data_IF_758074321122
#
_entry.id   IF_758074321122
#
_cell.length_a   1.000
_cell.length_b   1.000
_cell.length_c   1.000
_cell.angle_alpha   90.00
_cell.angle_beta   90.00
_cell.angle_gamma   90.00
#
_symmetry.space_group_name_H-M   'P 1'
#
loop_
_entity.id
_entity.type
_entity.pdbx_description
1 polymer ?
#
# COMPACT_ATOMS: atom_id res chain seq x y z
N UNK A 1 13.87 45.97 17.97
CA UNK A 1 13.00 44.70 17.47
C UNK A 1 12.88 43.88 18.22
N UNK A 2 11.81 43.83 18.23
CA UNK A 2 10.53 42.27 18.99
C UNK A 2 10.59 41.24 18.32
N UNK A 3 11.40 40.10 18.25
CA UNK A 3 10.81 39.16 17.80
C UNK A 3 10.13 37.90 18.28
N UNK A 4 9.04 37.68 18.04
CA UNK A 4 7.87 36.84 17.68
C UNK A 4 8.28 35.27 17.65
N UNK A 5 9.34 34.88 18.62
CA UNK A 5 9.67 33.25 18.63
C UNK A 5 9.01 32.26 18.46
N UNK A 6 7.67 32.12 19.29
CA UNK A 6 6.15 31.46 19.14
C UNK A 6 5.86 31.66 17.49
N UNK A 7 5.73 32.78 17.34
CA UNK A 7 5.19 32.69 15.98
C UNK A 7 5.95 32.58 15.03
N UNK A 8 7.03 32.59 14.79
CA UNK A 8 8.18 31.81 13.52
C UNK A 8 7.93 30.71 13.83
N UNK A 9 8.34 29.96 15.05
CA UNK A 9 8.46 28.37 15.22
C UNK A 9 6.89 27.54 14.68
N UNK A 10 5.86 28.13 14.85
CA UNK A 10 4.79 27.82 14.54
C UNK A 10 4.22 27.99 12.93
N UNK A 11 4.89 28.76 12.13
CA UNK A 11 5.26 28.98 10.96
C UNK A 11 5.57 28.17 10.14
N UNK A 12 7.41 27.83 10.62
CA UNK A 12 8.27 26.84 10.42
C UNK A 12 7.31 25.45 10.54
N UNK A 13 6.67 25.18 11.74
CA UNK A 13 5.99 24.04 11.99
C UNK A 13 5.22 23.51 10.28
N UNK A 14 4.51 24.89 10.36
CA UNK A 14 3.40 24.81 9.49
C UNK A 14 3.74 24.42 8.23
N UNK A 15 5.18 25.26 7.65
CA UNK A 15 5.95 24.76 6.37
C UNK A 15 6.02 23.16 6.54
N UNK A 16 6.82 22.93 7.46
CA UNK A 16 7.88 21.37 7.40
C UNK A 16 6.32 20.50 7.36
N UNK A 17 5.45 20.72 8.08
CA UNK A 17 4.14 19.68 7.53
C UNK A 17 3.26 19.67 6.45
N UNK A 18 3.05 21.06 5.45
CA UNK A 18 3.05 21.24 4.47
C UNK A 18 4.00 20.79 3.60
N UNK A 19 5.28 20.72 3.78
CA UNK A 19 6.38 19.90 2.75
C UNK A 19 6.51 18.75 2.74
N UNK A 20 6.05 17.99 4.58
CA UNK A 20 5.81 16.36 4.37
C UNK A 20 4.86 16.25 3.66
N UNK A 21 3.75 16.73 3.94
CA UNK A 21 2.45 16.76 3.09
C UNK A 21 2.28 16.49 1.54
N UNK A 22 3.03 17.50 0.82
CA UNK A 22 3.08 17.56 -0.30
C UNK A 22 3.86 16.31 -1.40
N UNK A 23 5.46 16.00 -0.36
CA UNK A 23 6.43 14.99 -0.17
C UNK A 23 5.64 13.73 -0.58
N UNK A 24 4.16 13.19 0.41
CA UNK A 24 3.23 12.41 0.82
C UNK A 24 2.53 12.35 -0.45
N UNK A 25 2.20 13.30 -0.85
CA UNK A 25 1.25 13.12 -1.93
C UNK A 25 2.03 13.31 -3.31
N UNK A 26 2.86 13.97 -3.67
CA UNK A 26 3.52 13.62 -4.77
C UNK A 26 3.94 11.64 -5.07
N UNK A 27 4.42 11.24 -4.19
CA UNK A 27 4.85 9.54 -3.98
C UNK A 27 3.53 8.52 -3.54
N UNK A 28 2.33 9.23 -3.48
CA UNK A 28 1.00 8.47 -3.06
C UNK A 28 1.03 7.61 -2.02
N UNK A 29 2.08 8.46 -0.43
CA UNK A 29 2.40 7.61 0.12
C UNK A 29 1.11 7.65 0.80
N UNK A 30 0.76 6.51 1.70
CA UNK A 30 -0.34 6.30 2.85
C UNK A 30 0.63 6.44 4.00
N UNK A 31 0.19 7.93 4.35
CA UNK A 31 0.80 8.10 5.47
C UNK A 31 -0.59 8.81 6.87
N UNK A 32 -0.29 8.35 7.92
CA UNK A 32 -0.75 9.15 8.92
C UNK A 32 -0.61 10.24 9.86
N UNK A 33 -1.78 11.06 10.29
CA UNK A 33 -1.32 12.76 9.79
C UNK A 33 -0.22 12.86 11.10
N UNK A 34 -0.52 12.20 12.38
CA UNK A 34 0.34 12.20 13.75
C UNK A 34 1.79 12.43 13.34
N UNK A 35 1.73 11.14 12.61
CA UNK A 35 3.34 10.86 12.45
C UNK A 35 4.04 12.08 11.11
N UNK A 36 2.94 12.52 10.42
CA UNK A 36 3.56 14.25 9.74
C UNK A 36 3.54 14.99 10.87
N UNK A 37 2.85 15.38 11.52
CA UNK A 37 2.64 16.54 12.76
C UNK A 37 4.24 15.91 13.45
N UNK A 38 4.37 14.77 13.97
CA UNK A 38 6.06 14.36 14.73
C UNK A 38 6.69 14.68 13.96
N UNK A 39 7.08 14.62 12.35
CA UNK A 39 8.23 14.69 11.48
C UNK A 39 8.39 16.12 11.33
N UNK A 40 7.41 17.14 10.96
CA UNK A 40 7.12 18.77 11.29
C UNK A 40 7.58 19.21 12.99
N UNK A 41 6.94 18.95 13.60
CA UNK A 41 7.55 19.15 15.10
C UNK A 41 9.00 19.04 15.31
N UNK A 42 10.11 17.85 15.03
CA UNK A 42 11.49 17.36 14.65
C UNK A 42 12.07 18.86 13.57
N UNK A 43 11.64 18.95 12.77
CA UNK A 43 12.11 20.06 11.70
C UNK A 43 11.79 21.54 12.39
N UNK A 44 11.15 21.90 12.73
CA UNK A 44 10.62 22.98 13.23
C UNK A 44 11.43 23.37 14.45
N UNK A 45 12.01 22.39 15.30
CA UNK A 45 12.81 22.43 16.63
C UNK A 45 14.00 23.39 15.89
N UNK A 46 14.77 22.98 14.33
CA UNK A 46 15.34 23.61 13.82
C UNK A 46 15.45 25.39 14.44
N UNK A 47 14.65 26.03 14.60
CA UNK A 47 14.56 27.40 14.48
C UNK A 47 14.49 27.54 16.18
N UNK A 48 14.18 26.74 17.16
CA UNK A 48 14.31 27.24 18.63
C UNK A 48 15.52 26.85 18.76
N UNK A 49 16.49 25.81 18.57
CA UNK A 49 17.80 25.86 18.83
C UNK A 49 18.71 26.70 17.89
N UNK A 50 18.29 27.43 17.36
CA UNK A 50 19.12 28.98 16.41
C UNK A 50 18.86 29.92 17.48
N UNK A 51 18.35 29.56 18.74
CA UNK A 51 18.03 30.74 19.61
C UNK A 51 18.59 30.31 20.86
N UNK A 52 19.39 29.27 21.06
CA UNK A 52 19.74 28.68 21.73
C UNK A 52 21.41 28.64 21.46
N UNK A 53 22.29 28.64 22.80
CA UNK A 53 23.79 27.79 22.60
C UNK A 53 23.70 26.65 21.74
N UNK A 54 23.07 26.18 21.42
CA UNK A 54 23.09 25.05 20.46
C UNK A 54 23.20 25.28 18.85
N UNK A 55 23.13 26.63 18.80
CA UNK A 55 23.19 27.41 17.33
C UNK A 55 24.19 26.79 16.59
N UNK A 56 25.85 26.91 16.66
CA UNK A 56 26.69 26.15 16.52
C UNK A 56 26.27 24.70 15.52
N UNK A 57 25.81 23.99 16.68
CA UNK A 57 25.39 22.43 16.16
C UNK A 57 24.53 22.54 14.84
N UNK A 58 23.50 23.58 15.32
CA UNK A 58 22.51 23.35 13.69
C UNK A 58 22.78 24.09 12.74
N UNK A 59 24.00 25.09 12.61
CA UNK A 59 24.80 25.96 11.56
C UNK A 59 25.47 24.74 10.31
N UNK A 60 25.85 23.09 11.13
CA UNK A 60 26.55 22.47 10.63
C UNK A 60 25.79 21.84 9.35
N UNK A 61 25.75 21.70 8.52
CA UNK A 61 25.26 20.87 7.39
C UNK A 61 24.79 19.66 7.39
N UNK A 62 26.08 18.85 8.19
CA UNK A 62 25.99 17.52 8.32
C UNK A 62 24.79 17.28 9.51
N UNK A 63 24.86 18.18 10.87
CA UNK A 63 23.62 18.08 11.46
C UNK A 63 22.39 18.01 10.83
N UNK A 64 22.09 19.27 9.90
CA UNK A 64 20.82 19.38 9.17
C UNK A 64 20.77 17.89 7.97
N UNK A 65 21.52 17.17 7.57
CA UNK A 65 21.36 15.93 6.86
C UNK A 65 20.94 14.89 7.86
N UNK A 66 21.44 14.80 8.84
CA UNK A 66 20.88 13.97 10.22
C UNK A 66 19.37 14.23 10.41
N UNK A 67 19.39 15.83 10.26
CA UNK A 67 17.78 15.56 10.86
C UNK A 67 16.48 15.45 9.98
N UNK A 68 17.33 15.64 8.73
CA UNK A 68 16.34 15.29 7.17
C UNK A 68 15.90 13.62 7.34
N UNK A 69 16.98 12.98 7.97
CA UNK A 69 16.85 11.74 7.68
C UNK A 69 16.18 11.31 8.98
N UNK A 70 16.14 11.66 9.98
CA UNK A 70 15.06 11.76 11.24
C UNK A 70 13.61 12.20 11.09
N UNK A 71 13.39 13.27 10.04
CA UNK A 71 12.62 13.76 9.89
C UNK A 71 11.75 12.91 8.45
N UNK A 72 12.00 12.16 7.74
CA UNK A 72 12.26 10.98 6.87
C UNK A 72 11.51 10.17 7.15
N UNK A 73 12.68 9.23 8.44
CA UNK A 73 12.29 8.26 9.01
C UNK A 73 10.87 8.36 9.89
N UNK A 74 10.70 9.22 10.87
CA UNK A 74 9.81 9.55 11.50
C UNK A 74 8.36 9.64 11.14
N UNK A 75 8.14 10.75 9.79
CA UNK A 75 6.97 11.03 8.95
C UNK A 75 6.96 9.32 7.91
N UNK A 76 7.63 8.97 7.62
CA UNK A 76 7.23 8.19 6.42
C UNK A 76 7.67 6.36 7.16
N UNK A 77 8.95 6.26 7.72
CA UNK A 77 9.30 5.47 8.20
C UNK A 77 10.48 4.23 7.54
N UNK A 78 10.75 3.08 7.83
CA UNK A 78 11.91 2.27 7.12
C UNK A 78 11.01 0.88 6.66
N UNK A 79 10.93 1.23 5.54
CA UNK A 79 10.60 -0.30 5.05
C UNK A 79 11.55 -1.05 3.97
N UNK A 80 12.16 -0.19 2.87
CA UNK A 80 13.53 -0.51 2.31
C UNK A 80 14.12 0.88 1.84
N UNK A 81 15.36 0.47 1.87
CA UNK A 81 16.75 1.34 1.23
C UNK A 81 15.82 2.54 0.09
N UNK A 82 15.16 1.74 -1.27
CA UNK A 82 14.67 2.44 -2.15
C UNK A 82 13.86 3.28 -1.71
N UNK A 83 13.02 3.04 -1.20
CA UNK A 83 11.68 3.69 -0.85
C UNK A 83 12.19 5.07 0.44
N UNK A 84 13.44 5.00 1.03
CA UNK A 84 13.47 5.68 2.14
C UNK A 84 14.01 6.56 1.13
N UNK A 85 15.14 6.41 0.07
CA UNK A 85 16.16 7.75 -0.92
C UNK A 85 14.85 7.79 -1.52
N UNK A 86 13.59 7.27 -2.01
CA UNK A 86 12.80 8.16 -2.86
C UNK A 86 12.01 9.15 -2.16
N UNK A 87 11.96 8.79 -0.77
CA UNK A 87 10.83 9.68 0.31
C UNK A 87 11.80 10.89 0.41
N UNK A 88 13.37 10.72 0.74
CA UNK A 88 14.15 11.14 1.17
C UNK A 88 14.26 12.58 -0.09
N UNK A 89 14.46 12.23 -1.64
CA UNK A 89 14.83 12.72 -2.41
C UNK A 89 13.89 13.47 -3.07
N UNK A 90 12.34 13.34 -3.04
CA UNK A 90 11.26 14.12 -3.08
C UNK A 90 11.41 15.38 -2.19
N UNK A 91 11.42 15.14 -0.91
CA UNK A 91 11.48 15.78 0.01
C UNK A 91 12.32 16.98 -0.25
N UNK A 92 13.93 16.82 -0.16
CA UNK A 92 14.25 17.71 -0.94
C UNK A 92 13.95 18.84 -1.85
N UNK A 93 13.86 17.65 -3.02
CA UNK A 93 13.15 18.64 -4.53
C UNK A 93 11.94 19.60 -3.91
N UNK A 94 10.96 18.92 -3.22
CA UNK A 94 10.10 19.52 -2.71
C UNK A 94 10.30 21.10 -2.00
N UNK A 95 11.42 20.44 -0.72
CA UNK A 95 11.57 21.75 0.07
C UNK A 95 11.90 22.80 -0.89
N UNK A 96 13.16 22.49 -1.63
CA UNK A 96 13.86 23.77 -2.85
C UNK A 96 12.68 24.28 -3.84
N UNK A 97 11.63 23.58 -4.56
CA UNK A 97 11.04 23.93 -5.63
C UNK A 97 9.66 24.75 -4.40
N UNK A 98 9.40 24.72 -3.43
CA UNK A 98 8.44 25.65 -3.00
C UNK A 98 9.21 26.34 -2.28
N UNK A 99 10.31 26.41 -1.39
CA UNK A 99 11.24 27.51 -1.20
C UNK A 99 12.29 28.39 -2.28
N UNK A 100 11.91 28.19 -3.35
CA UNK A 100 12.86 28.65 -4.24
C UNK A 100 11.11 29.35 -5.13
N UNK A 101 10.32 28.68 -5.19
CA UNK A 101 8.69 29.31 -5.48
C UNK A 101 8.58 30.76 -4.75
N UNK A 102 8.66 30.48 -3.29
CA UNK A 102 8.53 31.45 -2.27
C UNK A 102 9.25 32.52 -2.48
N UNK A 103 10.52 32.57 -2.70
CA UNK A 103 11.66 33.71 -3.03
C UNK A 103 11.17 34.29 -4.51
N UNK A 104 10.65 33.69 -5.11
CA UNK A 104 10.34 34.44 -7.09
C UNK A 104 8.81 34.95 -6.59
N UNK A 105 8.26 34.81 -5.44
CA UNK A 105 6.63 35.34 -5.33
C UNK A 105 7.13 36.48 -4.64
N UNK A 106 7.74 36.66 -3.95
CA UNK A 106 8.72 37.76 -2.57
C UNK A 106 9.27 38.68 -3.09
N UNK A 107 10.09 38.10 -4.52
CA UNK A 107 11.11 39.19 -4.96
C UNK A 107 9.87 40.01 -6.43
N UNK A 108 9.07 39.14 -6.87
CA UNK A 108 8.24 39.36 -7.68
C UNK A 108 6.78 40.76 -7.26
N UNK A 109 6.75 40.41 -5.83
CA UNK A 109 5.18 41.15 -5.12
C UNK A 109 6.19 42.27 -4.40
N UNK A 110 7.66 42.21 -4.21
CA UNK A 110 8.68 43.48 -3.53
C UNK A 110 9.22 44.36 -4.73
N UNK A 111 8.76 44.11 -6.38
CA UNK A 111 9.24 45.18 -7.42
C UNK A 111 7.78 45.93 -7.57
N UNK A 112 6.36 45.87 -7.19
CA UNK A 112 5.25 46.67 -7.37
C UNK A 112 5.61 47.24 -5.59
N UNK A 113 5.73 46.74 -4.76
CA UNK A 113 6.28 47.84 -3.44
C UNK A 113 6.94 49.17 -3.63
N UNK A 114 7.50 49.76 -4.44
CA UNK A 114 8.19 50.37 -4.60
C UNK A 114 7.32 51.83 -5.14
N UNK A 115 5.97 51.21 -5.18
CA UNK A 115 4.98 52.05 -5.61
C UNK A 115 3.82 51.86 -4.94
N UNK A 116 3.39 51.15 -4.18
CA UNK A 116 2.24 50.85 -3.26
C UNK A 116 2.61 51.26 -1.69
N UNK A 117 2.06 52.12 -0.74
CA UNK A 117 1.98 52.31 0.38
C UNK A 117 2.83 51.50 1.89
N UNK A 118 3.70 51.65 2.43
CA UNK A 118 3.87 51.41 3.66
C UNK A 118 3.10 50.98 4.82
N UNK A 119 1.93 50.36 4.81
CA UNK A 119 0.86 50.48 5.45
C UNK A 119 1.46 48.31 5.82
N UNK A 120 1.28 47.85 4.86
CA UNK A 120 1.35 46.26 4.74
C UNK A 120 2.98 45.95 5.38
N UNK A 121 3.81 46.69 5.17
CA UNK A 121 4.96 46.35 6.05
C UNK A 121 5.05 46.67 7.42
N UNK A 122 4.43 47.45 8.23
CA UNK A 122 4.18 47.45 9.38
C UNK A 122 3.50 46.26 10.39
N UNK A 123 2.44 45.74 9.93
CA UNK A 123 2.08 44.86 10.79
C UNK A 123 2.78 43.64 10.80
N UNK A 124 4.02 43.09 10.06
CA UNK A 124 4.59 42.26 10.36
C UNK A 124 6.48 41.94 10.73
N UNK A 125 6.39 43.32 11.17
CA UNK A 125 7.96 43.86 11.63
C UNK A 125 8.06 43.18 12.68
N UNK A 126 8.45 41.42 12.90
CA UNK A 126 8.60 40.28 13.75
C UNK A 126 7.71 39.39 13.45
N UNK A 127 6.83 39.03 12.80
CA UNK A 127 6.14 37.79 12.94
C UNK A 127 6.56 37.22 11.48
N UNK A 128 7.65 36.90 10.94
CA UNK A 128 8.10 36.55 9.51
C UNK A 128 7.43 37.12 8.56
N UNK A 129 7.63 36.76 7.13
CA UNK A 129 7.33 37.49 6.00
C UNK A 129 6.00 37.19 5.76
N UNK A 130 5.20 38.28 5.15
CA UNK A 130 3.86 38.16 4.71
C UNK A 130 3.33 37.04 3.48
N UNK A 131 4.48 36.99 2.57
CA UNK A 131 4.45 35.74 1.90
C UNK A 131 4.00 34.32 2.30
N UNK A 132 4.89 33.97 3.18
CA UNK A 132 4.92 33.13 4.18
C UNK A 132 3.83 32.41 4.77
N UNK A 133 3.03 33.35 5.43
CA UNK A 133 2.10 33.40 6.23
C UNK A 133 0.89 33.18 4.89
N UNK A 134 0.54 33.75 4.18
CA UNK A 134 0.01 33.59 2.89
C UNK A 134 0.23 32.24 2.69
N UNK A 135 1.10 31.62 2.22
CA UNK A 135 1.19 30.20 1.56
C UNK A 135 1.30 29.22 2.77
N UNK A 136 1.02 29.56 4.19
CA UNK A 136 0.80 28.46 4.96
C UNK A 136 -0.90 28.59 5.15
N UNK A 137 -1.58 30.25 5.38
CA UNK A 137 -2.89 29.79 5.02
C UNK A 137 -3.06 29.61 3.81
N UNK A 138 -2.97 29.60 3.04
CA UNK A 138 -3.94 29.10 1.55
C UNK A 138 -3.33 27.48 1.33
N UNK A 139 -2.23 26.97 1.70
CA UNK A 139 -1.66 25.79 1.54
C UNK A 139 -2.17 24.58 2.08
N UNK A 140 -2.67 24.77 3.23
CA UNK A 140 -2.90 24.32 4.07
C UNK A 140 -4.65 23.45 4.26
N UNK A 141 -5.46 24.50 3.33
CA UNK A 141 -6.62 24.10 3.23
C UNK A 141 -7.19 23.26 1.75
N UNK A 142 -6.08 24.07 0.90
CA UNK A 142 -5.84 22.78 -0.75
C UNK A 142 -5.26 21.61 -0.59
N UNK A 143 -4.33 21.12 0.68
CA UNK A 143 -3.69 19.91 0.89
C UNK A 143 -4.83 19.15 1.70
N UNK A 144 -5.62 19.83 2.91
CA UNK A 144 -6.59 19.28 3.29
C UNK A 144 -7.79 18.75 1.96
N UNK A 145 -8.10 19.59 0.83
CA UNK A 145 -9.05 18.95 -0.04
C UNK A 145 -8.41 17.70 -0.75
N UNK A 146 -7.32 17.97 -1.17
CA UNK A 146 -6.33 17.07 -1.58
C UNK A 146 -6.28 15.58 -0.96
N UNK A 147 -5.71 15.53 0.40
CA UNK A 147 -5.80 14.49 0.97
C UNK A 147 -7.21 13.86 1.10
N UNK A 148 -8.16 14.33 1.37
CA UNK A 148 -9.10 13.79 1.25
C UNK A 148 -9.63 12.39 0.21
N UNK A 149 -9.10 13.35 -0.58
CA UNK A 149 -9.41 11.59 -1.87
C UNK A 149 -8.02 10.61 -1.54
N UNK A 150 -6.68 10.78 -1.14
CA UNK A 150 -6.41 9.98 -0.56
C UNK A 150 -6.59 8.78 0.31
N UNK A 151 -7.20 9.64 1.66
CA UNK A 151 -7.52 8.87 2.38
C UNK A 151 -9.04 7.67 2.14
N UNK A 152 -9.63 8.00 1.15
CA UNK A 152 -10.80 6.78 0.42
C UNK A 152 -10.01 5.61 0.15
N UNK A 153 -8.79 5.69 -0.45
CA UNK A 153 -8.18 4.97 -0.63
C UNK A 153 -7.21 3.58 0.70
N UNK A 154 -7.15 4.27 1.60
CA UNK A 154 -7.17 3.68 3.05
C UNK A 154 -8.20 2.44 3.47
N UNK A 155 -9.53 2.80 3.53
CA UNK A 155 -10.27 2.24 3.99
C UNK A 155 -10.42 0.76 2.95
N UNK A 156 -10.58 1.16 1.39
CA UNK A 156 -10.05 -0.23 0.40
C UNK A 156 -9.13 -0.83 0.23
N UNK A 157 -7.74 -0.45 1.41
CA UNK A 157 -6.66 -1.56 1.95
C UNK A 157 -6.72 -2.03 2.85
N UNK A 158 -7.27 -1.82 4.06
CA UNK A 158 -7.93 -2.32 4.79
C UNK A 158 -8.64 -2.99 4.94
N UNK A 159 -10.03 -3.11 3.87
CA UNK A 159 -10.88 -4.17 3.69
C UNK A 159 -9.99 -5.18 3.21
N UNK A 160 -9.01 -5.18 2.35
CA UNK A 160 -8.51 -6.26 1.08
C UNK A 160 -7.61 -6.64 2.20
N UNK A 161 -7.04 -6.27 3.41
CA UNK A 161 -6.17 -7.08 4.52
C UNK A 161 -6.70 -7.69 5.23
N UNK A 162 -7.65 -7.34 5.85
CA UNK A 162 -9.29 -8.21 6.11
C UNK A 162 -9.78 -9.53 6.29
N UNK A 163 -9.21 -9.48 4.06
CA UNK A 163 -9.33 -10.36 3.46
C UNK A 163 -8.56 -11.65 3.30
N UNK A 164 -6.92 -11.29 3.83
CA UNK A 164 -5.89 -12.22 3.34
C UNK A 164 -6.35 -13.58 4.47
N UNK A 165 -6.10 -14.81 4.28
CA UNK A 165 -5.86 -15.92 5.06
C UNK A 165 -5.11 -17.11 4.30
N UNK A 166 -4.09 -17.31 5.40
CA UNK A 166 -3.37 -18.50 5.57
C UNK A 166 -3.31 -19.33 4.97
N UNK A 167 -3.68 -20.46 3.91
CA UNK A 167 -4.16 -21.38 3.96
C UNK A 167 -3.75 -22.99 3.56
N UNK A 168 -3.59 -23.92 4.70
CA UNK A 168 -2.44 -25.10 4.57
C UNK A 168 -3.16 -26.06 3.70
N UNK A 169 -2.82 -27.21 2.83
CA UNK A 169 -3.77 -27.95 1.49
C UNK A 169 -2.81 -28.88 1.70
N UNK A 170 -3.58 -30.19 2.00
CA UNK A 170 -3.20 -31.53 2.03
C UNK A 170 -3.48 -32.44 0.71
N UNK A 171 -2.54 -32.76 0.47
CA UNK A 171 -2.92 -34.08 -1.02
C UNK A 171 -1.83 -35.41 -0.78
N UNK A 172 -2.61 -36.05 -0.23
CA UNK A 172 -1.76 -37.23 0.31
C UNK A 172 -0.61 -37.15 1.32
N UNK A 173 0.20 -37.30 1.35
CA UNK A 173 1.79 -36.96 1.57
C UNK A 173 2.32 -35.25 1.72
N UNK A 174 1.62 -34.84 0.67
CA UNK A 174 2.21 -33.34 0.36
C UNK A 174 1.18 -32.07 0.75
N UNK A 175 2.15 -31.39 1.33
CA UNK A 175 1.43 -30.00 2.14
C UNK A 175 1.75 -29.24 1.98
N UNK A 176 0.74 -27.43 1.65
CA UNK A 176 1.36 -26.78 0.80
C UNK A 176 0.75 -25.30 1.58
N UNK A 177 1.11 -25.10 2.37
CA UNK A 177 0.73 -23.36 2.61
C UNK A 177 1.08 -21.96 1.59
N UNK A 178 -0.09 -21.20 1.71
CA UNK A 178 -0.21 -20.63 1.01
C UNK A 178 -1.03 -19.00 1.04
N UNK A 179 -0.73 -18.03 0.88
CA UNK A 179 -1.45 -17.02 1.45
C UNK A 179 -2.87 -16.54 0.29
N UNK A 180 -3.98 -16.54 0.81
CA UNK A 180 -5.16 -16.40 0.21
C UNK A 180 -5.72 -15.41 -0.03
N UNK A 181 -7.04 -14.71 -0.81
CA UNK A 181 -7.30 -13.59 -0.49
C UNK A 181 -8.75 -14.63 -0.64
N UNK A 182 -9.26 -14.14 0.58
CA UNK A 182 -11.08 -14.75 1.00
C UNK A 182 -12.13 -13.51 -0.12
N UNK A 183 -12.45 -14.33 -1.36
CA UNK A 183 -13.34 -13.52 -2.18
C UNK A 183 -14.55 -13.48 -1.98
N UNK A 184 -15.83 -12.78 -1.52
CA UNK A 184 -16.61 -13.40 -1.50
C UNK A 184 -17.75 -13.17 -2.65
N UNK A 185 -16.62 -12.24 -4.00
CA UNK A 185 -17.46 -12.40 -4.70
C UNK A 185 -17.14 -13.83 -5.87
N UNK A 186 -16.09 -14.58 -5.48
CA UNK A 186 -16.25 -15.74 -5.53
C UNK A 186 -17.09 -16.94 -5.64
N UNK A 187 -17.80 -17.32 -6.76
CA UNK A 187 -19.33 -17.79 -6.67
C UNK A 187 -19.02 -19.19 -7.69
N UNK A 188 -17.58 -19.93 -8.07
CA UNK A 188 -17.15 -20.48 -8.63
C UNK A 188 -17.55 -21.83 -8.09
N UNK A 189 -18.26 -23.00 -8.87
CA UNK A 189 -19.16 -23.99 -8.35
C UNK A 189 -18.48 -25.13 -9.13
N UNK A 190 -18.39 -26.21 -8.64
CA UNK A 190 -18.74 -27.59 -9.83
C UNK A 190 -19.96 -27.40 -10.09
N UNK A 191 -20.47 -27.44 -11.62
CA UNK A 191 -21.78 -27.33 -11.73
C UNK A 191 -22.44 -29.05 -11.58
N UNK A 192 -21.87 -30.46 -11.36
CA UNK A 192 -22.26 -31.23 -10.82
C UNK A 192 -22.72 -31.27 -9.58
N UNK A 193 -21.09 -31.89 -9.13
CA UNK A 193 -21.27 -31.76 -7.04
C UNK A 193 -21.63 -30.43 -6.68
N UNK A 194 -22.07 -29.31 -6.99
CA UNK A 194 -21.76 -28.23 -6.19
C UNK A 194 -20.59 -27.88 -5.20
N UNK A 195 -19.76 -28.20 -5.50
CA UNK A 195 -18.67 -28.31 -4.60
C UNK A 195 -17.41 -26.66 -5.03
N UNK A 196 -17.29 -26.28 -3.64
CA UNK A 196 -16.79 -24.77 -4.03
C UNK A 196 -15.69 -25.32 -4.53
N UNK A 197 -15.36 -24.01 -5.39
CA UNK A 197 -13.70 -24.03 -6.27
C UNK A 197 -12.74 -22.76 -5.97
N UNK A 198 -11.85 -22.98 -4.76
CA UNK A 198 -10.51 -22.54 -4.83
C UNK A 198 -10.03 -21.99 -6.30
N UNK A 199 -9.44 -20.83 -6.31
CA UNK A 199 -8.60 -20.43 -7.69
C UNK A 199 -6.69 -20.64 -6.94
N UNK A 200 -6.30 -21.12 -7.53
CA UNK A 200 -4.75 -21.34 -7.17
C UNK A 200 -3.67 -20.90 -8.38
N UNK A 201 -2.72 -19.94 -8.09
CA UNK A 201 -1.66 -19.80 -9.28
C UNK A 201 -0.56 -21.22 -9.23
N UNK A 202 -0.87 -21.53 -10.85
CA UNK A 202 -0.09 -22.98 -10.90
C UNK A 202 1.39 -22.68 -10.40
N UNK A 203 1.86 -21.70 -10.58
CA UNK A 203 3.32 -21.65 -10.47
C UNK A 203 3.51 -21.67 -8.92
N UNK A 204 2.82 -22.26 -8.20
CA UNK A 204 3.24 -22.56 -6.77
C UNK A 204 2.89 -23.68 -6.53
N UNK A 205 2.36 -24.26 -7.60
CA UNK A 205 2.50 -25.42 -7.39
C UNK A 205 3.05 -26.67 -8.04
N UNK A 206 4.03 -26.08 -9.11
CA UNK A 206 4.68 -26.98 -10.05
C UNK A 206 5.72 -27.92 -9.07
N UNK A 207 6.13 -27.74 -8.22
CA UNK A 207 6.88 -28.97 -7.27
C UNK A 207 6.01 -30.05 -6.89
N UNK A 208 5.07 -30.01 -6.58
CA UNK A 208 3.72 -30.31 -6.40
C UNK A 208 2.84 -31.95 -7.11
N UNK A 209 2.50 -30.48 -8.45
CA UNK A 209 2.10 -31.57 -9.82
C UNK A 209 2.54 -31.63 -10.60
N UNK A 210 2.39 -33.18 -11.62
CA UNK A 210 3.08 -33.45 -12.37
C UNK A 210 2.80 -32.72 -13.68
N UNK A 211 4.21 -32.26 -14.46
CA UNK A 211 4.09 -31.80 -15.92
C UNK A 211 3.21 -31.62 -17.27
N UNK A 212 2.56 -33.29 -16.87
CA UNK A 212 1.13 -33.56 -17.56
C UNK A 212 0.18 -32.75 -17.27
N UNK A 213 -0.18 -32.15 -16.06
CA UNK A 213 -1.11 -31.49 -15.63
C UNK A 213 -0.97 -30.09 -16.26
N UNK A 214 0.02 -29.34 -16.50
CA UNK A 214 0.75 -28.47 -16.94
C UNK A 214 0.60 -28.42 -18.57
N UNK A 215 0.40 -29.58 -18.83
CA UNK A 215 0.93 -29.55 -20.51
C UNK A 215 -0.83 -29.80 -20.97
N UNK A 216 -2.05 -30.56 -19.87
CA UNK A 216 -3.39 -30.23 -20.04
C UNK A 216 -3.57 -28.59 -20.15
N UNK A 217 -3.48 -27.87 -19.17
CA UNK A 217 -4.03 -26.50 -18.89
C UNK A 217 -3.63 -25.99 -20.75
N UNK A 218 -2.65 -25.98 -21.12
CA UNK A 218 -2.39 -25.65 -22.26
C UNK A 218 -3.27 -26.04 -23.33
N UNK A 219 -3.10 -27.29 -23.39
CA UNK A 219 -4.32 -27.81 -24.47
C UNK A 219 -5.11 -27.81 -24.47
N UNK A 220 -6.18 -27.08 -22.83
CA UNK A 220 -7.11 -26.78 -22.67
C UNK A 220 -7.53 -25.39 -22.90
N UNK A 221 -6.58 -24.62 -23.56
CA UNK A 221 -6.57 -23.41 -23.72
C UNK A 221 -6.39 -22.90 -25.17
N UNK A 222 -5.85 -23.83 -25.60
CA UNK A 222 -5.30 -23.17 -26.93
C UNK A 222 -6.64 -24.43 -27.89
N UNK A 223 -7.31 -25.68 -27.03
CA UNK A 223 -7.82 -26.38 -28.50
C UNK A 223 -9.00 -26.91 -28.23
N UNK A 224 -9.79 -26.05 -26.72
CA UNK A 224 -11.02 -26.57 -26.14
C UNK A 224 -11.14 -27.99 -26.05
N UNK A 225 -10.10 -28.72 -26.13
CA UNK A 225 -10.19 -30.16 -26.38
C UNK A 225 -9.88 -31.19 -24.87
N UNK A 226 -9.74 -32.18 -24.72
CA UNK A 226 -9.90 -33.03 -23.81
C UNK A 226 -8.84 -33.15 -23.49
N UNK A 227 -7.66 -33.32 -22.50
CA UNK A 227 -6.45 -33.61 -22.47
C UNK A 227 -6.74 -35.22 -22.13
N UNK A 228 -5.57 -35.73 -22.55
CA UNK A 228 -5.22 -37.26 -22.56
C UNK A 228 -4.62 -37.30 -21.35
N UNK A 229 -4.86 -38.32 -20.48
CA UNK A 229 -3.88 -38.46 -19.13
C UNK A 229 -3.21 -39.86 -19.15
N UNK A 230 -2.24 -39.89 -19.25
CA UNK A 230 -1.45 -41.41 -18.64
C UNK A 230 -2.12 -42.35 -17.89
N UNK A 231 -2.87 -43.36 -18.40
CA UNK A 231 -3.76 -44.15 -16.94
C UNK A 231 -2.90 -44.58 -15.53
N UNK A 232 -1.25 -44.53 -15.52
CA UNK A 232 -0.62 -44.80 -14.57
C UNK A 232 -0.22 -43.99 -13.58
N UNK A 233 -1.53 -42.48 -13.09
CA UNK A 233 -1.06 -41.22 -12.30
C UNK A 233 -1.99 -41.19 -11.29
N UNK A 234 -1.78 -41.41 -10.25
CA UNK A 234 -2.09 -40.76 -9.21
C UNK A 234 -3.54 -40.19 -9.26
N UNK A 235 -3.17 -39.06 -9.79
CA UNK A 235 -3.90 -37.49 -10.57
C UNK A 235 -5.27 -37.98 -11.09
N UNK A 236 -5.72 -39.20 -11.82
CA UNK A 236 -6.83 -39.46 -13.08
C UNK A 236 -8.13 -39.10 -12.46
N UNK A 237 -8.18 -39.53 -11.03
CA UNK A 237 -9.29 -39.33 -9.84
C UNK A 237 -9.58 -38.58 -9.48
N UNK A 238 -8.25 -37.68 -9.48
CA UNK A 238 -8.19 -36.19 -8.66
C UNK A 238 -8.53 -34.87 -9.65
N UNK A 239 -8.31 -35.32 -10.55
CA UNK A 239 -8.44 -34.12 -12.30
C UNK A 239 -10.36 -34.05 -12.10
N UNK A 240 -10.37 -32.97 -12.17
CA UNK A 240 -11.80 -32.08 -12.68
C UNK A 240 -11.85 -31.17 -13.91
N UNK A 241 -12.58 -31.21 -14.84
CA UNK A 241 -12.77 -30.28 -15.81
C UNK A 241 -13.59 -29.23 -15.14
N UNK A 242 -13.55 -27.98 -15.02
CA UNK A 242 -15.08 -27.37 -14.30
C UNK A 242 -15.32 -25.76 -15.02
N UNK A 243 -16.15 -25.60 -16.42
CA UNK A 243 -16.89 -24.93 -16.86
C UNK A 243 -17.36 -23.53 -16.19
N UNK A 244 -15.93 -22.25 -16.65
CA UNK A 244 -16.33 -21.30 -15.29
C UNK A 244 -16.72 -20.47 -16.15
N UNK A 245 -16.84 -18.85 -16.22
CA UNK A 245 -17.53 -17.32 -16.69
C UNK A 245 -16.40 -16.74 -15.74
N UNK A 246 -15.50 -16.02 -16.38
CA UNK A 246 -15.20 -14.63 -15.81
C UNK A 246 -15.85 -13.44 -16.40
N UNK A 247 -15.89 -12.17 -15.78
CA UNK A 247 -16.93 -11.46 -16.41
C UNK A 247 -16.15 -10.83 -17.61
N UNK A 248 -17.22 -10.40 -18.62
CA UNK A 248 -16.62 -9.94 -19.61
C UNK A 248 -15.78 -10.78 -20.38
N UNK A 249 -15.79 -12.56 -20.51
CA UNK A 249 -15.02 -13.04 -21.13
C UNK A 249 -16.70 -14.53 -21.53
N UNK A 250 -16.19 -15.11 -22.50
CA UNK A 250 -16.79 -16.80 -22.58
C UNK A 250 -16.71 -17.80 -22.16
N UNK A 251 -17.48 -18.49 -22.21
CA UNK A 251 -17.32 -19.47 -20.65
C UNK A 251 -16.33 -20.71 -21.41
N UNK A 252 -15.24 -20.42 -20.75
CA UNK A 252 -14.22 -21.31 -20.82
C UNK A 252 -14.34 -22.69 -19.75
N UNK A 253 -12.86 -23.92 -20.17
CA UNK A 253 -13.00 -24.60 -19.38
C UNK A 253 -11.87 -24.27 -18.19
N UNK A 254 -12.36 -24.85 -17.26
CA UNK A 254 -11.01 -24.92 -15.89
C UNK A 254 -10.29 -26.39 -15.50
N UNK A 255 -8.78 -26.65 -15.62
CA UNK A 255 -8.49 -27.72 -14.91
C UNK A 255 -8.64 -27.72 -13.23
N UNK A 256 -8.98 -28.51 -12.95
CA UNK A 256 -9.53 -28.60 -11.50
C UNK A 256 -8.84 -29.98 -10.60
N UNK A 257 -8.08 -29.43 -9.44
CA UNK A 257 -7.58 -30.99 -8.53
C UNK A 257 -8.43 -30.90 -7.44
N UNK A 258 -8.92 -32.15 -7.25
CA UNK A 258 -9.72 -32.36 -6.04
C UNK A 258 -8.26 -33.05 -4.81
N UNK A 259 -8.32 -31.92 -3.70
CA UNK A 259 -7.43 -32.15 -2.73
C UNK A 259 -8.69 -32.87 -1.62
N UNK A 260 -7.36 -33.39 -0.59
CA UNK A 260 -7.84 -34.35 0.53
C UNK A 260 -8.61 -33.29 1.28
N UNK A 261 -7.92 -32.39 1.93
CA UNK A 261 -7.40 -30.82 2.90
C UNK A 261 -7.96 -29.67 2.69
N UNK A 262 -8.31 -28.90 3.69
CA UNK A 262 -7.89 -27.63 3.81
C UNK A 262 -7.87 -27.38 5.47
N UNK A 263 -6.58 -26.82 5.74
CA UNK A 263 -6.80 -25.64 7.14
C UNK A 263 -6.73 -24.04 6.87
N UNK A 264 -7.99 -23.47 7.12
CA UNK A 264 -7.83 -21.89 6.59
C UNK A 264 -7.80 -20.79 8.15
N UNK A 265 -6.98 -20.28 7.91
CA UNK A 265 -6.19 -19.26 9.14
C UNK A 265 -6.65 -18.49 8.99
N UNK A 266 -7.89 -17.37 9.58
CA UNK A 266 -8.28 -16.06 9.11
C UNK A 266 -9.07 -15.60 10.23
N UNK A 267 -8.97 -14.16 11.08
CA UNK A 267 -9.20 -13.33 11.90
C UNK A 267 -9.03 -13.96 13.01
N UNK A 268 -8.40 -14.86 13.55
CA UNK A 268 -7.54 -15.76 14.80
C UNK A 268 -8.97 -16.83 14.83
N UNK A 269 -9.28 -17.46 14.11
CA UNK A 269 -9.90 -18.33 13.94
C UNK A 269 -9.39 -19.49 12.73
N UNK A 270 -9.65 -21.13 13.10
CA UNK A 270 -9.21 -21.81 12.52
C UNK A 270 -10.28 -22.61 11.76
N UNK A 271 -10.25 -22.60 10.40
CA UNK A 271 -11.54 -23.46 9.96
C UNK A 271 -10.86 -24.72 8.95
N UNK A 272 -11.43 -25.81 9.13
CA UNK A 272 -11.13 -27.14 8.05
C UNK A 272 -12.23 -27.29 7.68
N UNK A 273 -11.67 -27.48 5.92
CA UNK A 273 -12.72 -28.43 5.12
C UNK A 273 -12.18 -29.53 4.72
N UNK A 274 -12.84 -30.27 3.79
CA UNK A 274 -12.21 -31.11 2.73
C UNK A 274 -12.97 -31.36 1.54
N UNK A 275 -14.28 -30.85 1.77
CA UNK A 275 -15.49 -30.77 0.32
C UNK A 275 -14.88 -28.96 -0.33
N UNK A 276 -13.88 -29.37 -1.24
CA UNK A 276 -13.56 -27.96 -2.13
C UNK A 276 -12.45 -28.65 -3.27
N UNK A 277 -12.60 -28.03 -4.29
CA UNK A 277 -11.66 -27.90 -5.39
C UNK A 277 -10.76 -27.38 -5.66
N UNK A 278 -9.35 -27.45 -6.06
CA UNK A 278 -8.26 -26.65 -6.80
C UNK A 278 -8.36 -26.25 -8.37
N UNK A 279 -9.17 -25.39 -8.23
CA UNK A 279 -8.75 -24.46 -10.08
C UNK A 279 -7.50 -23.56 -10.47
N UNK A 280 -7.48 -23.98 -11.35
CA UNK A 280 -5.50 -24.33 -11.54
C UNK A 280 -5.69 -22.30 -12.28
N UNK A 281 -4.99 -21.95 -12.57
CA UNK A 281 -4.32 -20.46 -13.21
C UNK A 281 -2.99 -20.16 -13.33
N UNK A 282 -2.86 -19.88 -14.78
CA UNK A 282 -1.57 -19.29 -15.16
C UNK A 282 -1.36 -17.89 -14.68
N UNK A 283 -2.66 -17.19 -14.74
CA UNK A 283 -2.29 -15.35 -14.55
C UNK A 283 -2.45 -15.61 -13.25
N UNK A 284 -1.50 -14.30 -12.88
CA UNK A 284 -0.87 -13.78 -11.62
C UNK A 284 -2.15 -13.27 -10.95
N UNK A 285 -2.38 -13.22 -9.69
CA UNK A 285 -3.74 -12.91 -9.01
C UNK A 285 -3.58 -11.64 -8.32
N UNK A 286 -1.87 -11.61 -7.96
CA UNK A 286 -1.87 -10.46 -7.27
C UNK A 286 -0.71 -9.77 -7.76
N UNK A 287 -0.53 -8.57 -8.87
CA UNK A 287 0.37 -7.89 -8.32
C UNK A 287 1.24 -7.24 -7.95
N UNK A 288 1.29 -7.41 -6.38
CA UNK A 288 1.94 -6.71 -5.73
C UNK A 288 2.44 -8.36 -4.74
N UNK A 289 2.04 -9.45 -5.75
CA UNK A 289 2.70 -11.12 -4.34
C UNK A 289 2.08 -11.13 -3.32
N UNK A 290 0.66 -10.04 -2.84
CA UNK A 290 -0.13 -10.38 -1.48
C UNK A 290 -0.78 -11.79 -1.39
N UNK A 291 -0.87 -12.37 -2.24
CA UNK A 291 -1.60 -13.51 -2.18
C UNK A 291 -1.88 -14.07 -3.56
N UNK A 292 -1.38 -15.70 -3.27
CA UNK A 292 -1.14 -16.60 -4.48
C UNK A 292 -3.13 -17.09 -5.05
N UNK A 293 -3.71 -17.61 -4.28
CA UNK A 293 -4.91 -18.11 -4.03
C UNK A 293 -6.22 -16.98 -3.91
N UNK A 294 -7.71 -17.91 -4.73
CA UNK A 294 -8.78 -17.06 -4.05
C UNK A 294 -9.75 -17.87 -3.45
N UNK A 295 -9.98 -17.92 -1.79
CA UNK A 295 -10.38 -18.61 -1.55
C UNK A 295 -11.89 -18.71 -1.33
N UNK A 296 -12.78 -19.78 -1.79
CA UNK A 296 -14.27 -19.09 -2.03
C UNK A 296 -14.73 -19.41 -0.44
N UNK A 297 -15.77 -18.54 -0.64
CA UNK A 297 -16.84 -18.50 1.24
C UNK A 297 -16.95 -19.37 1.42
N UNK A 298 -17.73 -20.16 0.88
CA UNK A 298 -18.25 -21.35 1.31
C UNK A 298 -17.01 -22.43 2.38
N UNK A 299 -15.78 -22.21 1.95
CA UNK A 299 -14.92 -22.99 2.54
C UNK A 299 -14.61 -22.59 3.87
N UNK A 300 -15.19 -21.91 4.46
CA UNK A 300 -15.20 -21.05 5.71
C UNK A 300 -16.66 -21.74 6.27
N UNK A 301 -17.30 -22.46 6.08
CA UNK A 301 -18.51 -22.96 6.33
C UNK A 301 -18.41 -24.17 7.55
N UNK A 302 -17.05 -25.07 7.13
CA UNK A 302 -16.51 -25.92 7.61
C UNK A 302 -16.28 -25.87 9.44
N UNK A 303 -16.19 -26.94 10.22
CA UNK A 303 -15.93 -26.96 11.64
C UNK A 303 -14.94 -25.69 12.09
N UNK A 304 -15.17 -25.01 13.02
CA UNK A 304 -14.73 -23.98 13.94
C UNK A 304 -13.88 -25.38 14.72
N UNK A 305 -12.20 -25.50 14.45
CA UNK A 305 -11.70 -26.29 14.96
C UNK A 305 -11.03 -25.87 16.58
N UNK A 306 -10.39 -24.42 16.20
CA UNK A 306 -9.84 -23.86 17.44
C UNK A 306 -10.08 -22.01 17.17
N UNK A 307 -10.11 -21.10 18.47
CA UNK A 307 -9.74 -20.01 18.26
C UNK A 307 -8.09 -19.73 19.17
N UNK A 308 -7.75 -19.16 18.18
CA UNK A 308 -6.19 -19.16 18.38
C UNK A 308 -5.84 -18.04 19.44
N UNK A 309 -5.59 -18.47 20.80
CA UNK A 309 -5.59 -17.00 21.85
C UNK A 309 -4.39 -16.14 21.90
#
# INVERSE_FOLDING_TARGET
>A
MTVYLDAIWLLNFGFDFLLLKITGLILKRQVVTWRLLLGAFIGSLIVVLMFTPAQMLVANPFVKMFLSLTIILTAFGFHRLRTFLENLTVFYVTTFAVGGGMLAVHYALQVDQRFANESIQSLTSGLGDPVSWMFVLIGFPVLLYLSKKQFSAVETRKFKYDQLATITITIEKDVISLSGLLDSGNQLLDPITKTPVMIVEVATLQTFIPEEIIQAMDSIEQTQGWPTFSDETRWVERIRIIPYRAVGKETTLMLAIKPDKAIIHHDNKRYETSKFLLGLTKTQLSSEGDYVCIVHPKMLQGEVVERVS
#
